data_IF_795142431181
#
_entry.id   IF_795142431181
#
_cell.length_a   1.000
_cell.length_b   1.000
_cell.length_c   1.000
_cell.angle_alpha   90.00
_cell.angle_beta   90.00
_cell.angle_gamma   90.00
#
_symmetry.space_group_name_H-M   'P 1'
#
loop_
_entity.id
_entity.type
_entity.pdbx_description
1 polymer ?
#
# COMPACT_ATOMS: atom_id res chain seq x y z
N UNK A 1 9.04 24.51 17.49
CA UNK A 1 9.51 24.85 16.13
C UNK A 1 9.95 22.66 15.61
N UNK A 2 10.82 22.68 15.92
CA UNK A 2 11.51 20.95 16.00
C UNK A 2 10.11 20.28 16.45
N UNK A 3 9.84 19.87 17.33
CA UNK A 3 8.80 19.09 17.85
C UNK A 3 7.19 19.05 17.47
N UNK A 4 6.87 20.12 16.54
CA UNK A 4 5.75 20.24 15.77
C UNK A 4 5.88 19.41 14.67
N UNK A 5 7.00 20.18 14.25
CA UNK A 5 7.18 19.33 12.72
C UNK A 5 7.38 17.73 12.72
N UNK A 6 8.39 17.36 14.04
CA UNK A 6 8.47 15.68 14.04
C UNK A 6 6.80 14.91 14.42
N UNK A 7 5.76 16.15 14.84
CA UNK A 7 4.73 15.41 14.84
C UNK A 7 3.96 15.36 13.77
N UNK A 8 3.93 16.07 12.93
CA UNK A 8 3.20 16.10 12.00
C UNK A 8 3.52 14.66 10.92
N UNK A 9 4.95 14.85 10.94
CA UNK A 9 5.28 14.05 9.37
C UNK A 9 5.14 12.08 10.21
N UNK A 10 5.51 12.15 11.42
CA UNK A 10 5.15 10.97 12.27
C UNK A 10 3.28 10.44 11.98
N UNK A 11 2.20 11.57 12.17
CA UNK A 11 1.23 11.47 11.38
C UNK A 11 0.65 11.16 10.36
N UNK A 12 1.40 11.40 9.52
CA UNK A 12 1.30 11.49 7.72
C UNK A 12 1.81 10.06 7.58
N UNK A 13 2.58 9.59 8.47
CA UNK A 13 3.08 8.29 8.15
C UNK A 13 2.06 7.14 8.67
N UNK A 14 1.52 7.21 10.19
CA UNK A 14 0.67 7.10 10.32
C UNK A 14 -0.38 6.31 9.62
N UNK A 15 -0.90 7.54 9.22
CA UNK A 15 -2.25 7.57 8.29
C UNK A 15 -1.62 6.55 6.51
N UNK A 16 -0.60 7.05 6.50
CA UNK A 16 -0.31 6.22 5.28
C UNK A 16 -0.09 5.06 5.46
N UNK A 17 0.78 4.18 6.45
CA UNK A 17 0.12 2.76 6.85
C UNK A 17 -0.90 2.37 6.98
N UNK A 18 -2.07 2.76 7.25
CA UNK A 18 -3.39 2.69 7.59
C UNK A 18 -4.17 2.24 6.38
N UNK A 19 -4.05 3.73 5.52
CA UNK A 19 -4.39 3.32 3.95
C UNK A 19 -4.04 2.37 3.01
N UNK A 20 -2.46 1.83 3.05
CA UNK A 20 -1.90 1.09 3.08
C UNK A 20 -2.42 -0.60 3.02
N UNK A 21 -2.90 -0.92 4.67
CA UNK A 21 -3.51 -1.60 5.11
C UNK A 21 -4.97 -1.98 4.30
N UNK A 22 -5.92 -0.93 4.27
CA UNK A 22 -6.90 -1.05 3.06
C UNK A 22 -6.85 -1.82 1.92
N UNK A 23 -4.86 -0.86 1.18
CA UNK A 23 -4.97 -1.03 -0.13
C UNK A 23 -5.02 -2.64 -0.23
N UNK A 24 -4.14 -3.04 0.65
CA UNK A 24 -3.99 -4.56 0.60
C UNK A 24 -5.08 -5.82 0.99
N UNK A 25 -6.23 -5.34 1.77
CA UNK A 25 -7.25 -5.68 1.73
C UNK A 25 -8.18 -5.70 0.48
N UNK A 26 -7.93 -5.11 -0.02
CA UNK A 26 -9.20 -4.61 -1.18
C UNK A 26 -8.31 -5.48 -2.56
N UNK A 27 -6.89 -5.06 -2.50
CA UNK A 27 -5.76 -5.90 -3.66
C UNK A 27 -6.40 -7.47 -3.45
N UNK A 28 -6.57 -7.87 -2.07
CA UNK A 28 -6.63 -9.46 -1.78
C UNK A 28 -8.23 -9.70 -2.11
N UNK A 29 -9.14 -8.87 -2.07
CA UNK A 29 -10.59 -9.00 -2.56
C UNK A 29 -10.70 -9.41 -3.54
N UNK A 30 -10.27 -8.33 -4.37
CA UNK A 30 -10.31 -8.60 -6.05
C UNK A 30 -9.50 -9.60 -6.64
N UNK A 31 -8.75 -10.06 -5.84
CA UNK A 31 -7.56 -11.55 -6.55
C UNK A 31 -8.75 -12.36 -6.52
N UNK A 32 -9.10 -12.80 -5.14
CA UNK A 32 -10.39 -13.39 -4.92
C UNK A 32 -11.36 -13.57 -5.89
N UNK A 33 -12.23 -12.29 -5.70
CA UNK A 33 -13.04 -12.06 -7.18
C UNK A 33 -13.15 -12.58 -8.54
N UNK A 34 -11.64 -12.51 -9.05
CA UNK A 34 -10.95 -12.46 -10.34
C UNK A 34 -10.99 -13.89 -10.53
N UNK A 35 -10.26 -14.24 -9.68
CA UNK A 35 -10.20 -15.58 -9.66
C UNK A 35 -11.61 -16.53 -9.58
N UNK A 36 -12.46 -16.26 -9.04
CA UNK A 36 -13.96 -16.48 -9.04
C UNK A 36 -14.42 -16.65 -10.12
N UNK A 37 -14.49 -15.39 -10.65
CA UNK A 37 -14.90 -15.24 -12.16
C UNK A 37 -14.43 -16.08 -13.35
N UNK A 38 -13.06 -16.27 -13.34
CA UNK A 38 -12.14 -17.20 -14.07
C UNK A 38 -12.77 -18.59 -14.21
N UNK A 39 -12.74 -19.17 -12.72
CA UNK A 39 -13.09 -20.27 -12.57
C UNK A 39 -14.72 -20.51 -13.32
N UNK A 40 -15.73 -19.48 -13.39
CA UNK A 40 -16.55 -19.46 -13.61
C UNK A 40 -17.10 -19.52 -15.04
N UNK A 41 -16.38 -18.74 -15.65
CA UNK A 41 -16.04 -18.12 -17.37
C UNK A 41 -14.67 -18.38 -17.74
N UNK A 42 -14.54 -18.78 -18.05
CA UNK A 42 -12.36 -18.95 -18.65
C UNK A 42 -12.79 -18.09 -19.88
N UNK A 43 -13.56 -17.68 -20.46
CA UNK A 43 -13.75 -16.37 -21.73
C UNK A 43 -12.89 -15.45 -21.18
N UNK A 44 -13.24 -15.16 -19.34
CA UNK A 44 -12.56 -14.23 -18.82
C UNK A 44 -10.86 -13.99 -18.75
N UNK A 45 -10.81 -14.83 -18.41
CA UNK A 45 -8.88 -14.90 -18.37
C UNK A 45 -7.87 -13.40 -18.18
N UNK A 46 -8.06 -13.46 -19.66
CA UNK A 46 -7.17 -12.44 -20.34
C UNK A 46 -7.82 -11.10 -19.26
N UNK A 47 -8.81 -10.77 -19.42
CA UNK A 47 -9.65 -9.56 -18.84
C UNK A 47 -8.74 -9.22 -17.53
N UNK A 48 -9.59 -10.71 -16.69
CA UNK A 48 -8.68 -10.51 -15.35
C UNK A 48 -7.68 -10.81 -14.68
N UNK A 49 -6.76 -11.20 -15.70
CA UNK A 49 -5.16 -10.69 -15.88
C UNK A 49 -4.90 -9.34 -15.76
N UNK A 50 -5.77 -9.10 -16.85
CA UNK A 50 -5.18 -7.36 -16.55
C UNK A 50 -5.45 -6.89 -15.69
N UNK A 51 -6.74 -7.14 -14.88
CA UNK A 51 -7.55 -6.28 -13.51
C UNK A 51 -6.47 -6.42 -12.41
N UNK A 52 -5.78 -8.29 -12.54
CA UNK A 52 -5.24 -8.11 -11.10
C UNK A 52 -3.76 -7.45 -11.16
N UNK A 53 -2.73 -7.02 -13.23
CA UNK A 53 -2.14 -6.80 -12.90
C UNK A 53 -2.42 -5.24 -12.55
N UNK A 54 -3.33 -4.43 -13.13
CA UNK A 54 -3.64 -3.29 -12.43
C UNK A 54 -4.28 -2.94 -10.74
N UNK A 55 -4.47 -4.51 -10.03
CA UNK A 55 -4.74 -4.45 -8.82
C UNK A 55 -3.45 -4.00 -7.81
N UNK A 56 -2.37 -5.27 -8.41
CA UNK A 56 -1.27 -4.89 -8.32
C UNK A 56 -0.66 -3.79 -8.23
N UNK A 57 -0.79 -2.88 -9.25
CA UNK A 57 -0.08 -1.68 -9.82
C UNK A 57 -0.56 -0.76 -8.85
N UNK A 58 -1.84 -0.87 -7.83
CA UNK A 58 -2.25 0.32 -7.12
C UNK A 58 -1.61 0.23 -5.37
N UNK A 59 -1.88 -1.39 -5.08
CA UNK A 59 -0.75 -1.89 -3.93
C UNK A 59 0.72 -1.64 -3.86
N UNK A 60 1.26 -1.57 -5.30
CA UNK A 60 2.79 -1.17 -5.54
C UNK A 60 2.58 0.40 -4.86
N UNK A 61 1.70 1.35 -5.62
CA UNK A 61 1.84 2.78 -5.24
C UNK A 61 1.66 3.13 -3.68
N UNK A 62 0.43 2.92 -3.00
CA UNK A 62 0.84 2.39 -1.72
C UNK A 62 1.78 2.17 -1.23
N UNK A 63 2.17 1.28 -1.10
CA UNK A 63 3.67 0.63 -0.73
C UNK A 63 4.72 1.87 -0.65
N UNK A 64 4.81 2.53 -1.57
CA UNK A 64 6.10 3.54 -2.37
C UNK A 64 5.78 4.63 -1.68
N UNK A 65 4.41 5.08 -1.78
CA UNK A 65 4.14 6.02 -0.59
C UNK A 65 3.93 5.96 0.88
N UNK A 66 4.27 4.79 1.33
CA UNK A 66 4.32 4.46 2.71
C UNK A 66 5.77 4.56 3.02
N UNK A 67 6.77 3.90 2.09
CA UNK A 67 7.64 4.24 2.55
C UNK A 67 8.50 5.75 1.91
N UNK A 68 8.26 6.49 1.27
CA UNK A 68 8.92 8.00 0.71
C UNK A 68 8.33 8.17 2.55
N UNK A 69 7.20 8.34 3.17
CA UNK A 69 7.19 8.75 4.16
C UNK A 69 7.80 8.44 5.54
N UNK A 70 7.90 6.99 5.69
CA UNK A 70 8.81 6.81 6.34
C UNK A 70 10.29 6.97 6.16
N UNK A 71 11.02 7.73 4.79
CA UNK A 71 12.14 8.38 4.61
C UNK A 71 11.67 9.76 4.86
N UNK A 72 10.58 10.40 5.10
CA UNK A 72 10.69 12.14 5.39
C UNK A 72 10.68 11.90 6.91
N UNK A 73 10.38 11.15 7.64
CA UNK A 73 10.71 10.81 9.16
C UNK A 73 11.75 10.35 9.35
N UNK A 74 12.49 9.51 9.00
CA UNK A 74 14.26 9.78 9.08
C UNK A 74 14.57 10.64 8.76
N UNK A 75 14.49 11.81 7.89
CA UNK A 75 15.00 13.49 7.55
C UNK A 75 15.11 14.21 8.54
N UNK A 76 13.90 14.11 9.47
CA UNK A 76 13.29 15.35 9.59
C UNK A 76 14.20 14.81 11.22
N UNK A 77 13.96 12.97 11.96
CA UNK A 77 13.90 12.57 13.31
C UNK A 77 15.59 11.80 13.47
N UNK A 78 15.98 11.55 12.65
CA UNK A 78 17.19 11.01 12.39
C UNK A 78 17.06 9.44 12.67
N UNK A 79 15.87 9.11 13.27
CA UNK A 79 15.26 7.70 13.57
C UNK A 79 14.16 6.98 12.58
N UNK A 80 14.78 5.71 12.17
CA UNK A 80 13.85 4.86 11.46
C UNK A 80 12.57 4.55 12.53
N UNK A 81 11.57 4.93 11.92
CA UNK A 81 10.34 4.52 12.47
C UNK A 81 10.16 3.37 12.48
N UNK A 82 9.73 2.20 13.40
CA UNK A 82 9.31 0.47 13.15
C UNK A 82 7.67 0.17 12.60
N UNK A 83 7.33 2.05 12.23
CA UNK A 83 5.60 1.66 11.42
C UNK A 83 5.89 1.43 10.19
N UNK A 84 7.70 1.68 9.68
CA UNK A 84 7.71 1.02 8.14
C UNK A 84 8.00 -0.54 8.19
N UNK A 85 6.87 -1.61 7.85
CA UNK A 85 7.25 -2.86 7.81
C UNK A 85 7.99 -2.72 6.28
N UNK A 86 9.20 -3.57 6.56
CA UNK A 86 9.44 -4.60 5.33
C UNK A 86 8.42 -5.64 4.23
N UNK A 87 7.77 -4.11 3.64
CA UNK A 87 7.29 -5.52 2.60
C UNK A 87 7.75 -5.36 1.08
N UNK A 88 8.21 -6.42 0.97
CA UNK A 88 8.85 -6.90 -0.23
C UNK A 88 10.73 -7.49 0.34
#
# INVERSE_FOLDING_TARGET
MAKLATGTVRKALQASVARDDEVDVLHDQVHRELFFLMIANPGTITQATYLMGASHGLERIADLVTNVCARVVFVVTGTLDDLNRPRD
#
